data_IF_746515947585
#
_entry.id   IF_746515947585
#
_cell.length_a   1.000
_cell.length_b   1.000
_cell.length_c   1.000
_cell.angle_alpha   90.00
_cell.angle_beta   90.00
_cell.angle_gamma   90.00
#
_symmetry.space_group_name_H-M   'P 1'
#
loop_
_entity.id
_entity.type
_entity.pdbx_description
1 polymer ?
#
# COMPACT_ATOMS: atom_id res chain seq x y z
N UNK A 1 -30.67 -2.02 -0.85
CA UNK A 1 -29.24 -3.50 -1.65
C UNK A 1 -28.23 -2.37 -1.64
N UNK A 2 -27.29 -2.98 -1.29
CA UNK A 2 -25.63 -2.32 -1.09
C UNK A 2 -24.78 -3.59 -2.06
N UNK A 3 -24.64 -2.98 -2.86
CA UNK A 3 -23.41 -3.83 -3.62
C UNK A 3 -22.39 -4.23 -3.02
N UNK A 4 -21.78 -5.19 -3.00
CA UNK A 4 -20.97 -5.83 -2.66
C UNK A 4 -19.76 -5.82 -3.48
N UNK A 5 -18.84 -4.95 -3.80
CA UNK A 5 -17.93 -4.88 -4.99
C UNK A 5 -16.86 -5.96 -4.41
N UNK A 6 -16.63 -7.60 -4.81
CA UNK A 6 -15.48 -8.13 -4.43
C UNK A 6 -14.27 -7.86 -5.32
N UNK A 7 -13.16 -7.01 -5.09
CA UNK A 7 -12.13 -6.70 -5.79
C UNK A 7 -11.61 -8.54 -5.99
N UNK A 8 -11.70 -8.39 -7.14
CA UNK A 8 -10.69 -9.68 -7.34
C UNK A 8 -9.56 -9.65 -7.49
N UNK A 9 -8.47 -10.72 -6.95
CA UNK A 9 -6.62 -10.54 -7.42
C UNK A 9 -6.94 -10.57 -8.54
N UNK A 10 -7.22 -10.95 -9.89
CA UNK A 10 -7.41 -10.52 -10.74
C UNK A 10 -7.25 -8.80 -11.59
N UNK A 11 -8.48 -8.39 -10.90
CA UNK A 11 -8.91 -7.05 -10.92
C UNK A 11 -7.39 -6.30 -9.91
N UNK A 12 -7.27 -6.44 -9.37
CA UNK A 12 -5.93 -6.10 -8.69
C UNK A 12 -4.38 -5.72 -9.64
N UNK A 13 -4.44 -7.52 -9.99
CA UNK A 13 -3.22 -7.54 -10.78
C UNK A 13 -3.39 -6.47 -12.40
N UNK A 14 -4.22 -6.81 -12.65
CA UNK A 14 -4.38 -6.04 -14.12
C UNK A 14 -4.37 -4.34 -13.62
N UNK A 15 -4.77 -3.80 -12.53
CA UNK A 15 -4.68 -2.71 -11.87
C UNK A 15 -3.31 -1.86 -11.42
N UNK A 16 -2.37 -3.00 -10.74
CA UNK A 16 -1.28 -2.72 -10.84
C UNK A 16 0.07 -2.77 -12.37
N UNK A 17 -0.55 -3.81 -13.39
CA UNK A 17 0.01 -3.88 -14.42
C UNK A 17 -0.16 -2.62 -15.19
N UNK A 18 -1.76 -2.59 -15.24
CA UNK A 18 -1.78 -0.93 -15.94
C UNK A 18 -0.78 0.30 -15.40
N UNK A 19 -1.15 0.45 -14.11
CA UNK A 19 -0.37 1.74 -13.36
C UNK A 19 0.99 1.55 -13.18
N UNK A 20 1.83 0.65 -13.92
CA UNK A 20 2.95 0.13 -14.19
C UNK A 20 3.42 0.71 -15.64
N UNK A 21 2.38 -0.06 -16.86
CA UNK A 21 2.63 0.43 -17.89
C UNK A 21 2.09 1.93 -18.38
N UNK A 22 1.65 2.68 -17.22
CA UNK A 22 1.20 3.78 -17.43
C UNK A 22 2.58 4.63 -17.06
N UNK A 23 3.16 4.64 -15.99
CA UNK A 23 4.26 5.17 -15.27
C UNK A 23 5.31 5.06 -16.50
N UNK A 24 4.89 4.14 -17.26
CA UNK A 24 6.21 4.14 -18.09
C UNK A 24 5.82 4.63 -19.83
N UNK A 25 4.45 4.66 -19.88
CA UNK A 25 3.83 5.59 -20.70
C UNK A 25 3.71 6.78 -20.84
N UNK A 26 3.96 7.23 -19.49
CA UNK A 26 3.78 8.88 -19.27
C UNK A 26 5.58 9.75 -19.25
N UNK A 27 6.28 9.16 -19.63
CA UNK A 27 7.59 9.97 -20.16
C UNK A 27 7.54 10.07 -21.47
N UNK A 28 7.50 11.14 -21.64
CA UNK A 28 8.21 12.07 -23.15
C UNK A 28 9.17 11.06 -23.46
N UNK A 29 9.21 11.02 -24.84
CA UNK A 29 10.26 9.79 -26.02
C UNK A 29 11.36 10.58 -26.05
N UNK A 30 12.08 11.34 -25.14
CA UNK A 30 13.60 11.30 -24.25
C UNK A 30 14.14 9.84 -24.34
N UNK A 31 14.95 9.72 -24.44
CA UNK A 31 15.48 8.11 -24.20
C UNK A 31 15.87 8.56 -22.99
N UNK A 32 15.13 7.96 -21.47
CA UNK A 32 15.86 8.10 -20.61
C UNK A 32 17.59 7.75 -20.14
N UNK A 33 18.25 8.87 -20.01
CA UNK A 33 19.38 8.47 -19.24
C UNK A 33 19.14 7.16 -18.46
N UNK A 34 20.18 6.26 -18.57
CA UNK A 34 19.80 4.57 -17.99
C UNK A 34 20.56 4.86 -16.68
N UNK A 35 21.11 6.07 -16.31
CA UNK A 35 21.63 6.62 -14.79
C UNK A 35 20.10 6.92 -14.20
N UNK A 36 19.16 7.47 -14.72
CA UNK A 36 17.92 8.36 -14.34
C UNK A 36 16.97 7.46 -13.57
N UNK A 37 17.32 6.44 -14.26
CA UNK A 37 16.66 5.18 -14.17
C UNK A 37 16.87 3.88 -12.51
N UNK A 38 18.06 4.02 -12.42
CA UNK A 38 18.41 3.45 -11.40
C UNK A 38 18.30 4.44 -9.81
N UNK A 39 18.34 5.74 -10.20
CA UNK A 39 18.50 6.18 -8.98
C UNK A 39 16.57 6.49 -8.15
N UNK A 40 15.88 6.29 -8.37
CA UNK A 40 14.90 6.61 -7.96
C UNK A 40 13.82 5.02 -8.63
N UNK A 41 13.46 4.45 -7.02
CA UNK A 41 12.95 3.44 -6.31
C UNK A 41 11.28 3.78 -6.15
N UNK A 42 10.01 2.87 -6.62
CA UNK A 42 8.78 3.46 -5.94
C UNK A 42 8.22 2.01 -6.47
N UNK A 43 7.42 1.05 -5.44
CA UNK A 43 7.12 0.07 -5.41
C UNK A 43 5.58 0.19 -4.43
N UNK A 44 4.69 -0.39 -4.60
CA UNK A 44 3.17 -0.11 -4.15
C UNK A 44 3.10 -1.76 -3.68
N UNK A 45 2.52 -1.89 -2.29
CA UNK A 45 2.70 -3.04 -1.98
C UNK A 45 0.97 -3.08 -1.29
N UNK A 46 0.19 -4.22 -1.91
CA UNK A 46 -1.42 -4.25 -1.56
C UNK A 46 -1.46 -5.55 -0.24
N UNK A 47 -2.01 -5.45 0.70
CA UNK A 47 -2.25 -6.64 1.62
C UNK A 47 -3.83 -6.53 1.62
N UNK A 48 -4.08 -7.31 1.03
CA UNK A 48 -5.88 -7.60 0.84
C UNK A 48 -6.23 -8.36 1.31
N UNK A 49 -6.72 -8.11 2.95
CA UNK A 49 -7.02 -9.06 3.88
C UNK A 49 -8.68 -8.82 4.08
N UNK A 50 -9.18 -9.95 5.20
CA UNK A 50 -10.91 -9.61 5.17
C UNK A 50 -11.30 -9.04 6.29
N UNK A 51 -10.13 -8.88 7.41
CA UNK A 51 -10.03 -8.01 8.53
C UNK A 51 -9.57 -6.75 8.76
N UNK A 52 -8.83 -6.53 7.60
CA UNK A 52 -8.14 -5.27 7.19
C UNK A 52 -7.46 -5.37 6.02
N UNK A 53 -7.93 -3.95 5.14
CA UNK A 53 -6.80 -4.37 3.60
C UNK A 53 -5.76 -2.77 3.94
N UNK A 54 -4.71 -3.33 3.44
CA UNK A 54 -3.85 -2.03 3.72
C UNK A 54 -3.03 -1.94 2.60
N UNK A 55 -2.55 -0.68 2.14
CA UNK A 55 -1.70 -0.50 1.08
C UNK A 55 -0.42 0.73 1.26
N UNK A 56 0.29 0.51 0.97
CA UNK A 56 1.53 1.10 0.95
C UNK A 56 2.46 1.36 -0.16
N UNK A 57 2.93 2.61 -0.25
CA UNK A 57 4.16 2.93 -1.42
C UNK A 57 5.42 3.64 -0.57
N UNK A 58 6.03 2.58 -1.12
CA UNK A 58 7.89 2.66 -1.04
C UNK A 58 8.29 3.68 -1.85
N UNK A 59 8.78 4.61 -1.39
CA UNK A 59 9.40 5.54 -2.98
C UNK A 59 11.19 5.70 -2.01
N UNK A 60 11.97 5.10 -2.99
CA UNK A 60 13.50 5.43 -2.30
C UNK A 60 14.27 5.92 -3.61
N UNK A 61 14.97 6.66 -2.93
CA UNK A 61 16.78 7.52 -3.89
C UNK A 61 17.54 6.65 -3.75
N UNK A 62 18.55 5.95 -4.29
CA UNK A 62 19.80 5.51 -3.78
C UNK A 62 20.74 6.80 -3.68
N UNK A 63 21.58 6.98 -2.70
CA UNK A 63 22.36 7.50 -1.42
C UNK A 63 21.49 8.54 -1.06
N UNK A 64 20.02 8.34 -0.86
CA UNK A 64 19.61 9.52 -0.12
C UNK A 64 18.56 8.82 1.14
N UNK A 65 18.15 8.04 0.49
CA UNK A 65 17.31 7.42 2.27
C UNK A 65 15.60 7.04 1.05
N UNK A 66 14.69 6.47 1.49
CA UNK A 66 13.60 6.41 1.46
C UNK A 66 12.04 6.63 2.37
N UNK A 67 10.97 6.84 1.83
CA UNK A 67 10.02 7.17 2.55
C UNK A 67 8.95 6.10 2.06
N UNK A 68 8.15 5.57 3.30
CA UNK A 68 7.31 4.17 3.13
C UNK A 68 5.49 5.03 3.33
N UNK A 69 4.60 5.31 3.00
CA UNK A 69 3.29 5.68 3.38
C UNK A 69 2.51 4.54 2.90
N UNK A 70 1.58 4.42 4.20
CA UNK A 70 0.26 3.51 3.77
C UNK A 70 -1.27 3.63 4.73
N UNK A 71 -2.10 3.69 4.46
CA UNK A 71 -3.40 3.66 4.94
C UNK A 71 -3.51 2.23 5.47
N UNK A 72 -3.65 2.03 6.61
CA UNK A 72 -4.16 0.27 7.17
C UNK A 72 -5.75 0.31 7.32
N UNK A 73 -5.93 -0.43 7.11
CA UNK A 73 -7.69 -0.63 6.83
C UNK A 73 -8.27 0.07 5.88
N UNK A 74 -8.19 0.12 4.75
CA UNK A 74 -8.60 1.23 3.54
C UNK A 74 -10.22 1.11 3.38
N UNK A 75 -10.92 0.17 3.78
CA UNK A 75 -12.37 0.35 4.05
C UNK A 75 -12.72 0.75 4.67
N UNK A 76 -12.40 1.01 6.47
CA UNK A 76 -12.77 1.17 7.53
C UNK A 76 -13.80 0.19 7.72
N UNK A 77 -13.31 -1.01 7.98
CA UNK A 77 -13.78 -2.11 8.61
C UNK A 77 -13.75 -2.06 9.94
N UNK A 78 -14.66 -2.32 10.79
CA UNK A 78 -14.41 -2.27 12.64
C UNK A 78 -15.04 -4.30 12.46
N UNK A 79 -13.65 -4.50 12.82
CA UNK A 79 -13.72 -5.71 13.36
C UNK A 79 -13.32 -5.69 15.22
N UNK A 80 -13.50 -6.61 15.62
CA UNK A 80 -13.38 -6.87 17.23
C UNK A 80 -13.05 -8.06 17.27
N UNK A 81 -12.24 -8.48 18.90
CA UNK A 81 -11.25 -9.44 19.53
C UNK A 81 -11.92 -9.96 20.29
N UNK A 82 -12.36 -10.78 20.78
CA UNK A 82 -12.89 -11.24 22.39
C UNK A 82 -11.95 -11.97 22.96
N UNK A 83 -11.76 -11.55 24.45
CA UNK A 83 -10.87 -12.15 25.17
C UNK A 83 -12.03 -12.83 26.15
N UNK A 84 -11.48 -14.36 26.53
CA UNK A 84 -12.80 -14.76 27.80
C UNK A 84 -11.62 -15.23 29.33
N UNK A 85 -10.25 -14.94 28.91
CA UNK A 85 -9.29 -14.53 30.29
C UNK A 85 -9.72 -13.48 31.33
N UNK A 86 -9.03 -13.13 32.17
CA UNK A 86 -8.97 -12.36 33.52
C UNK A 86 -9.33 -11.19 33.16
N UNK A 87 -8.71 -10.74 31.47
CA UNK A 87 -9.13 -9.33 30.92
C UNK A 87 -9.93 -9.61 30.05
N UNK A 88 -11.36 -10.50 30.20
CA UNK A 88 -12.50 -10.74 29.69
C UNK A 88 -13.15 -9.39 29.17
N UNK A 89 -13.47 -9.23 27.88
CA UNK A 89 -13.66 -8.22 27.15
C UNK A 89 -13.83 -8.13 25.07
N UNK A 90 -15.03 -7.57 24.94
CA UNK A 90 -14.79 -6.92 23.44
C UNK A 90 -13.85 -6.00 23.19
N UNK A 91 -12.28 -6.12 22.48
CA UNK A 91 -11.61 -5.12 22.00
C UNK A 91 -11.66 -4.77 20.24
N UNK A 92 -11.81 -3.59 20.13
CA UNK A 92 -12.14 -3.00 19.25
C UNK A 92 -10.76 -3.13 18.19
N UNK A 93 -10.94 -3.79 16.72
CA UNK A 93 -9.63 -4.01 16.42
C UNK A 93 -9.39 -1.95 15.59
N UNK A 94 -7.90 -2.55 14.95
CA UNK A 94 -7.34 -0.84 14.32
C UNK A 94 -8.23 -0.37 13.71
N UNK A 95 -9.17 0.93 13.84
CA UNK A 95 -9.57 1.70 12.83
C UNK A 95 -8.57 1.89 11.85
N UNK A 96 -9.41 2.51 10.85
CA UNK A 96 -8.50 3.63 9.55
C UNK A 96 -7.16 4.41 10.54
N UNK A 97 -5.99 3.63 9.75
CA UNK A 97 -5.06 4.40 10.36
C UNK A 97 -3.90 4.52 9.27
N UNK A 98 -3.01 5.76 9.33
CA UNK A 98 -2.23 6.40 8.59
C UNK A 98 -0.48 6.04 9.04
N UNK A 99 0.56 5.59 8.40
CA UNK A 99 1.39 5.62 8.80
C UNK A 99 2.46 6.09 7.54
N UNK A 100 3.40 6.69 8.50
CA UNK A 100 4.75 7.06 7.64
C UNK A 100 5.82 6.38 8.35
N UNK A 101 6.90 6.18 7.17
CA UNK A 101 8.15 5.90 7.66
C UNK A 101 9.25 6.67 6.79
N UNK A 102 10.19 7.05 7.38
CA UNK A 102 11.33 7.95 6.47
C UNK A 102 12.44 7.39 6.86
N UNK A 103 13.49 6.74 6.07
CA UNK A 103 14.58 6.40 6.70
C UNK A 103 15.66 7.38 5.62
N UNK A 104 16.83 7.97 6.06
CA UNK A 104 18.23 8.26 5.65
C UNK A 104 18.98 7.61 5.33
N UNK A 105 19.42 7.57 4.36
CA UNK A 105 21.02 6.46 3.72
C UNK A 105 21.93 8.03 3.60
N UNK A 106 22.93 7.89 4.51
CA UNK A 106 24.34 9.11 4.67
C UNK A 106 25.47 7.46 4.60
#
# INVERSE_FOLDING_TARGET
MQPTFKLSSAAIGAAVLCLTLSARAATPATTPDPAAQGAFSAESTLNAGTRGSDISLNVGVRGAGSVRYGPQNLFDRRHFTRSTDNNAGKYVGMPRTFYVQASLAY
#
